data_IF_244778917217
#
_entry.id   IF_244778917217
#
_cell.length_a   1.000
_cell.length_b   1.000
_cell.length_c   1.000
_cell.angle_alpha   90.00
_cell.angle_beta   90.00
_cell.angle_gamma   90.00
#
_symmetry.space_group_name_H-M   'P 1'
#
loop_
_entity.id
_entity.type
_entity.pdbx_description
1 polymer ?
#
# COMPACT_ATOMS: atom_id res chain seq x y z
N UNK A 1 0.74 10.01 8.53
CA UNK A 1 -0.21 9.20 8.11
C UNK A 1 -2.08 9.52 8.98
N UNK A 2 -3.06 9.40 8.30
CA UNK A 2 -3.82 9.68 9.24
C UNK A 2 -4.53 8.41 9.23
N UNK A 3 -5.64 8.04 10.19
CA UNK A 3 -6.54 6.75 10.62
C UNK A 3 -7.65 7.64 10.54
N UNK A 4 -8.84 7.23 9.63
CA UNK A 4 -10.44 7.85 9.62
C UNK A 4 -11.09 6.90 10.04
N UNK A 5 -11.99 6.55 11.07
CA UNK A 5 -12.88 5.47 11.34
C UNK A 5 -14.23 6.39 10.50
N UNK A 6 -15.01 5.84 9.97
CA UNK A 6 -15.81 6.18 8.77
C UNK A 6 -16.92 5.24 9.09
N UNK A 7 -16.98 4.62 10.05
CA UNK A 7 -17.85 3.27 10.73
C UNK A 7 -18.81 4.20 11.79
N UNK A 8 -20.24 3.96 10.90
CA UNK A 8 -21.53 5.00 12.12
C UNK A 8 -21.71 4.20 13.08
N UNK A 9 -21.50 4.59 14.25
CA UNK A 9 -21.71 4.13 15.57
C UNK A 9 -20.85 2.84 16.42
N UNK A 10 -19.69 2.60 15.58
CA UNK A 10 -19.22 1.66 15.60
C UNK A 10 -17.79 2.28 16.61
N UNK A 11 -16.95 1.56 17.54
CA UNK A 11 -15.50 1.71 18.05
C UNK A 11 -14.88 0.78 17.03
N UNK A 12 -14.07 1.34 16.48
CA UNK A 12 -13.07 0.52 15.86
C UNK A 12 -12.01 0.34 16.72
N UNK A 13 -11.26 -1.25 16.67
CA UNK A 13 -10.25 -1.49 17.51
C UNK A 13 -9.21 -1.71 16.54
N UNK A 14 -8.15 -1.08 16.60
CA UNK A 14 -6.70 -1.83 15.45
C UNK A 14 -5.75 -2.55 16.76
N UNK A 15 -5.82 -2.98 15.96
CA UNK A 15 -4.57 -4.48 16.67
C UNK A 15 -3.25 -3.45 16.11
N UNK A 16 -1.81 -4.09 16.15
CA UNK A 16 -0.78 -3.63 15.57
C UNK A 16 -0.75 -3.16 14.38
N UNK A 17 -0.67 -1.99 13.79
CA UNK A 17 -0.52 -1.95 12.28
C UNK A 17 0.61 -1.87 12.19
N UNK A 18 1.27 -2.80 11.08
CA UNK A 18 2.27 -3.01 10.60
C UNK A 18 2.44 -2.33 9.01
N UNK A 19 3.18 -1.43 9.19
CA UNK A 19 3.80 -1.00 7.99
C UNK A 19 5.36 -1.35 6.97
N UNK A 20 5.09 -1.91 6.09
CA UNK A 20 6.74 -2.27 5.04
C UNK A 20 6.59 -1.67 4.37
N UNK A 21 8.19 -0.48 3.95
CA UNK A 21 8.63 -0.21 2.87
C UNK A 21 9.03 -0.65 1.88
N UNK A 22 8.75 -0.58 0.95
CA UNK A 22 9.68 -1.57 -0.10
C UNK A 22 10.50 -0.81 -1.26
N UNK A 23 11.52 -1.19 -1.64
CA UNK A 23 12.08 -0.05 -3.13
C UNK A 23 12.02 -0.55 -4.45
N UNK A 24 11.70 -0.50 -5.25
CA UNK A 24 10.76 -0.92 -6.70
C UNK A 24 12.31 -0.71 -7.63
N UNK A 25 13.53 -1.10 -7.21
CA UNK A 25 15.09 -1.90 -7.65
C UNK A 25 14.81 -2.83 -8.36
N UNK A 26 13.81 -3.22 -8.94
CA UNK A 26 13.61 -4.55 -9.47
C UNK A 26 13.41 -6.02 -9.01
N UNK A 27 13.26 -6.15 -7.37
CA UNK A 27 12.97 -7.01 -6.51
C UNK A 27 12.10 -6.58 -5.56
N UNK A 28 11.30 -5.33 -4.98
CA UNK A 28 10.63 -5.04 -4.32
C UNK A 28 11.45 -5.31 -2.84
N UNK A 29 12.25 -4.96 -2.57
CA UNK A 29 13.13 -5.30 -1.34
C UNK A 29 12.68 -4.83 -0.11
N UNK A 30 12.43 -4.94 0.92
CA UNK A 30 12.10 -4.47 2.12
C UNK A 30 13.23 -3.41 2.41
N UNK A 31 12.90 -2.12 2.70
CA UNK A 31 13.74 -1.44 2.85
C UNK A 31 13.91 -0.99 4.50
N UNK A 32 12.38 -1.01 4.55
CA UNK A 32 12.31 -0.45 6.08
C UNK A 32 10.77 -1.15 6.98
N UNK A 33 10.79 -0.84 8.21
CA UNK A 33 9.26 -1.46 8.82
C UNK A 33 9.18 -0.22 9.89
N UNK A 34 7.70 -0.21 10.07
CA UNK A 34 7.51 0.44 11.06
C UNK A 34 6.27 -0.35 11.60
N UNK A 35 6.28 0.21 13.21
CA UNK A 35 4.78 -0.80 14.00
C UNK A 35 4.27 0.35 14.80
N UNK A 36 3.24 0.55 13.70
CA UNK A 36 1.96 1.82 15.11
C UNK A 36 1.20 0.78 15.55
N UNK A 37 1.10 1.12 17.58
CA UNK A 37 1.04 0.11 18.32
C UNK A 37 -0.40 0.15 18.28
N UNK A 38 -1.37 -0.76 18.49
CA UNK A 38 -2.79 -1.15 18.79
C UNK A 38 -2.93 0.28 19.43
N UNK A 39 -4.72 0.59 19.04
CA UNK A 39 -5.27 1.52 19.56
C UNK A 39 -6.80 1.44 19.15
N UNK A 40 -7.64 2.40 19.49
CA UNK A 40 -9.36 2.24 19.79
C UNK A 40 -9.74 3.90 18.64
N UNK A 41 -10.20 3.88 18.15
CA UNK A 41 -10.96 5.18 17.29
C UNK A 41 -12.16 5.26 17.26
N UNK A 42 -12.73 6.26 18.23
CA UNK A 42 -14.71 6.69 18.23
C UNK A 42 -14.64 6.74 16.75
N UNK A 43 -16.24 6.94 16.82
CA UNK A 43 -16.61 7.56 14.96
C UNK A 43 -16.50 8.74 15.10
N UNK A 44 -16.34 8.89 13.83
CA UNK A 44 -15.40 10.49 12.98
C UNK A 44 -14.44 10.87 13.62
N UNK A 45 -13.34 10.14 14.43
CA UNK A 45 -12.23 10.16 15.14
C UNK A 45 -10.92 10.08 14.27
N UNK A 46 -9.99 11.00 14.46
CA UNK A 46 -9.33 11.16 13.48
C UNK A 46 -7.62 10.70 14.36
N UNK A 47 -6.93 10.07 13.90
CA UNK A 47 -5.46 10.04 14.63
C UNK A 47 -4.73 10.15 13.82
N UNK A 48 -3.67 11.15 13.81
CA UNK A 48 -2.58 11.96 13.23
C UNK A 48 -1.27 10.91 13.87
N UNK A 49 -0.62 10.38 12.67
CA UNK A 49 0.84 10.05 13.41
C UNK A 49 1.50 9.79 12.34
N UNK A 50 2.72 9.93 12.86
CA UNK A 50 3.83 10.91 11.68
C UNK A 50 4.91 10.08 12.29
N UNK A 51 6.05 9.78 11.62
CA UNK A 51 7.29 9.29 12.23
C UNK A 51 8.08 8.86 10.72
N UNK A 52 9.48 9.18 11.19
CA UNK A 52 10.71 9.22 10.53
C UNK A 52 11.24 7.77 10.95
N UNK A 53 11.26 6.95 9.49
CA UNK A 53 11.86 5.48 9.29
C UNK A 53 12.96 5.43 8.91
N UNK A 54 13.85 5.13 9.14
CA UNK A 54 15.64 4.90 8.62
C UNK A 54 15.80 3.18 7.46
N UNK A 55 15.44 3.67 6.52
CA UNK A 55 15.76 2.90 5.42
C UNK A 55 17.17 2.19 5.33
N UNK A 56 17.45 0.92 5.17
CA UNK A 56 18.56 0.11 4.55
C UNK A 56 18.42 -0.51 3.69
N UNK A 57 20.11 -0.50 2.87
CA UNK A 57 20.06 -1.60 1.58
C UNK A 57 18.89 -0.90 0.68
N UNK A 58 18.81 0.39 0.73
CA UNK A 58 18.51 1.03 -0.46
C UNK A 58 19.88 1.46 -1.44
N UNK A 59 19.65 0.71 -3.18
CA UNK A 59 20.84 1.32 -3.46
C UNK A 59 21.10 3.43 -4.37
N UNK A 60 21.23 3.66 -3.09
CA UNK A 60 21.19 5.00 -3.08
C UNK A 60 21.95 5.58 -4.35
N UNK A 61 23.14 5.55 -4.46
CA UNK A 61 24.18 5.83 -5.58
C UNK A 61 23.60 5.55 -7.63
N UNK A 62 22.43 4.30 -7.36
CA UNK A 62 21.62 3.93 -8.55
C UNK A 62 20.25 4.80 -8.67
N UNK A 63 19.31 5.44 -7.19
CA UNK A 63 18.47 5.75 -7.39
C UNK A 63 18.86 7.25 -7.57
N UNK A 64 19.79 8.08 -6.70
CA UNK A 64 19.83 9.14 -6.96
C UNK A 64 20.26 9.49 -8.19
N UNK A 65 21.10 8.63 -9.45
CA UNK A 65 21.73 8.93 -10.42
C UNK A 65 20.50 8.65 -11.41
N UNK A 66 19.36 8.17 -11.41
CA UNK A 66 18.28 7.96 -12.27
C UNK A 66 17.18 9.25 -11.98
N UNK A 67 17.07 9.60 -10.69
CA UNK A 67 16.62 11.22 -10.69
C UNK A 67 17.39 11.96 -10.85
N UNK A 68 18.16 12.20 -10.98
CA UNK A 68 19.71 13.68 -11.30
C UNK A 68 19.24 13.34 -13.38
N UNK A 69 19.06 11.91 -13.50
CA UNK A 69 18.63 11.97 -15.05
C UNK A 69 17.00 11.93 -15.40
N UNK A 70 16.44 12.74 -14.49
CA UNK A 70 15.12 13.21 -14.96
C UNK A 70 14.44 11.75 -14.88
N UNK A 71 14.72 10.88 -14.15
CA UNK A 71 13.37 9.65 -13.38
C UNK A 71 12.88 10.11 -12.49
N UNK A 72 12.15 9.04 -12.23
CA UNK A 72 11.77 8.83 -10.81
C UNK A 72 11.78 7.63 -10.27
N UNK A 73 11.88 7.30 -8.68
CA UNK A 73 12.08 5.94 -8.08
C UNK A 73 11.13 6.08 -7.45
N UNK A 74 10.52 4.75 -7.20
CA UNK A 74 9.19 4.10 -6.43
C UNK A 74 9.69 3.86 -5.30
N UNK A 75 9.34 4.09 -4.28
CA UNK A 75 8.62 3.35 -2.78
C UNK A 75 7.22 2.96 -2.79
N UNK A 76 7.55 1.67 -2.43
CA UNK A 76 6.09 1.20 -2.17
C UNK A 76 5.70 0.71 -0.74
N UNK A 77 4.59 1.30 0.01
CA UNK A 77 4.17 1.22 0.91
C UNK A 77 3.07 0.33 1.38
N UNK A 78 3.20 -0.86 1.76
CA UNK A 78 2.04 -2.21 2.41
C UNK A 78 1.90 -1.74 3.70
N UNK A 79 0.91 -1.80 4.34
CA UNK A 79 -0.31 -1.93 5.65
C UNK A 79 -0.48 -3.20 5.71
N UNK A 80 -0.37 -3.91 7.06
CA UNK A 80 -1.40 -4.85 7.49
C UNK A 80 -1.88 -4.83 8.78
N UNK A 81 -3.08 -4.97 8.78
CA UNK A 81 -3.36 -4.56 10.20
C UNK A 81 -5.28 -5.74 10.51
N UNK A 82 -4.76 -5.71 11.73
CA UNK A 82 -6.34 -6.59 12.44
C UNK A 82 -7.31 -5.33 12.72
N UNK A 83 -8.35 -5.53 12.31
CA UNK A 83 -8.94 -4.50 12.83
C UNK A 83 -10.62 -5.24 13.22
N UNK A 84 -11.19 -4.84 14.70
CA UNK A 84 -12.32 -5.05 15.28
C UNK A 84 -13.08 -4.52 15.36
N UNK A 85 -14.34 -4.43 15.28
CA UNK A 85 -15.85 -3.52 14.54
C UNK A 85 -16.65 -3.42 16.31
N UNK A 86 -16.61 -4.37 16.95
CA UNK A 86 -17.45 -4.22 18.00
C UNK A 86 -16.60 -4.82 19.10
N UNK A 87 -17.38 -3.63 20.21
CA UNK A 87 -17.39 -4.08 21.78
C UNK A 87 -16.79 -5.27 22.39
N UNK A 88 -17.69 -6.54 22.10
CA UNK A 88 -17.62 -7.81 21.95
C UNK A 88 -16.73 -8.59 21.06
N UNK A 89 -16.01 -7.72 20.14
CA UNK A 89 -14.91 -8.33 19.37
C UNK A 89 -14.58 -9.83 18.66
N UNK A 90 -16.24 -9.45 18.45
CA UNK A 90 -17.06 -10.52 17.28
C UNK A 90 -16.78 -10.60 16.06
N UNK A 91 -16.68 -9.24 15.84
CA UNK A 91 -16.10 -8.62 14.27
C UNK A 91 -14.73 -8.31 13.93
N UNK A 92 -13.60 -9.23 13.38
CA UNK A 92 -12.54 -9.14 12.89
C UNK A 92 -12.38 -8.99 11.52
N UNK A 93 -11.37 -8.56 10.78
CA UNK A 93 -11.14 -8.29 9.44
C UNK A 93 -9.20 -8.34 9.44
N UNK A 94 -8.79 -9.24 8.53
CA UNK A 94 -7.87 -8.47 8.73
C UNK A 94 -7.21 -7.88 7.23
N UNK A 95 -6.85 -6.67 7.22
CA UNK A 95 -6.78 -5.97 6.09
C UNK A 95 -5.37 -5.73 5.77
N UNK A 96 -4.82 -5.48 4.06
CA UNK A 96 -3.64 -5.84 3.75
C UNK A 96 -3.99 -4.76 2.63
N UNK A 97 -3.41 -3.49 2.65
CA UNK A 97 -3.22 -2.43 1.34
C UNK A 97 -2.14 -1.65 1.21
N UNK A 98 -1.90 -1.45 0.02
CA UNK A 98 -0.74 -0.62 0.24
C UNK A 98 -0.89 0.66 -1.11
N UNK A 99 0.30 1.17 -1.43
CA UNK A 99 0.70 1.71 -2.41
C UNK A 99 1.81 1.91 -2.98
N UNK A 100 1.89 2.38 -4.21
CA UNK A 100 3.19 3.48 -4.74
C UNK A 100 3.37 4.45 -5.19
N UNK A 101 4.69 5.22 -4.25
CA UNK A 101 4.80 6.22 -4.47
C UNK A 101 5.85 6.46 -4.95
N UNK A 102 6.27 6.99 -5.93
CA UNK A 102 6.90 7.51 -6.60
C UNK A 102 7.70 8.71 -6.42
N UNK A 103 9.00 8.82 -6.22
CA UNK A 103 9.53 10.27 -5.95
C UNK A 103 10.88 10.59 -6.77
N UNK A 104 10.70 12.13 -6.74
CA UNK A 104 11.28 12.67 -7.72
C UNK A 104 12.60 13.23 -7.12
N UNK A 105 13.54 14.05 -8.13
CA UNK A 105 15.07 14.77 -8.16
C UNK A 105 15.42 15.21 -6.57
N UNK A 106 14.53 15.81 -5.91
CA UNK A 106 13.92 16.86 -4.51
C UNK A 106 14.13 16.19 -3.38
N UNK A 107 13.25 14.27 -3.42
CA UNK A 107 13.05 13.50 -2.52
C UNK A 107 11.81 13.76 -2.11
N UNK A 108 11.37 14.86 -3.07
CA UNK A 108 9.70 14.37 -2.85
C UNK A 108 9.00 13.24 -3.21
N UNK A 109 7.33 13.42 -3.37
CA UNK A 109 6.93 12.52 -3.77
C UNK A 109 6.19 13.57 -4.70
N UNK A 110 6.37 12.80 -6.00
CA UNK A 110 5.69 13.11 -7.25
C UNK A 110 4.46 13.80 -7.50
N UNK A 111 3.40 13.01 -7.01
CA UNK A 111 2.16 13.46 -6.88
C UNK A 111 1.89 14.13 -5.59
N UNK A 112 1.28 15.73 -5.62
CA UNK A 112 0.55 16.40 -4.41
C UNK A 112 -0.44 15.94 -3.63
N UNK A 113 -1.25 15.05 -4.01
CA UNK A 113 -2.52 14.31 -3.37
C UNK A 113 -1.73 13.37 -2.14
N UNK A 114 -2.47 12.71 -1.26
CA UNK A 114 -2.60 12.22 -0.49
C UNK A 114 -2.28 10.95 -0.97
N UNK A 115 -1.71 9.85 -0.40
CA UNK A 115 -1.35 8.63 -1.14
C UNK A 115 -2.23 7.75 -0.24
N UNK A 116 -3.14 7.36 -0.98
CA UNK A 116 -4.57 6.58 -0.57
C UNK A 116 -3.60 5.07 -0.53
N UNK A 117 -3.53 4.39 0.52
CA UNK A 117 -3.66 2.77 0.17
C UNK A 117 -4.67 2.20 0.14
N UNK A 118 -4.91 1.51 -0.55
CA UNK A 118 -5.78 0.54 -1.27
C UNK A 118 -5.53 -1.22 -1.43
N UNK A 119 -6.57 -1.65 -1.40
CA UNK A 119 -6.22 -3.27 -1.63
C UNK A 119 -5.84 -3.90 -3.26
N UNK A 120 -6.20 -2.96 -4.73
CA UNK A 120 -5.75 -3.39 -5.60
C UNK A 120 -4.13 -3.34 -5.50
N UNK A 121 -3.43 -1.69 -4.94
CA UNK A 121 -1.93 -1.72 -4.81
C UNK A 121 -1.58 -3.39 -4.24
N UNK A 122 -1.55 -4.43 -3.32
CA UNK A 122 -1.53 -5.72 -3.43
C UNK A 122 -1.11 -6.30 -4.42
N UNK A 123 -1.97 -6.41 -5.26
CA UNK A 123 -2.18 -6.93 -6.92
C UNK A 123 -1.29 -6.52 -7.63
N UNK A 124 -0.34 -6.63 -7.46
CA UNK A 124 1.16 -6.49 -8.48
C UNK A 124 1.46 -7.55 -9.37
N UNK A 125 0.53 -8.03 -9.66
CA UNK A 125 0.59 -9.45 -10.66
C UNK A 125 -1.05 -9.98 -11.20
N UNK A 126 -1.15 -8.70 -11.80
CA UNK A 126 -2.51 -8.84 -12.88
C UNK A 126 -2.91 -8.79 -14.01
N UNK A 127 -1.89 -8.34 -14.78
CA UNK A 127 -1.32 -8.01 -16.02
C UNK A 127 -2.26 -9.95 -16.84
N UNK A 128 -2.18 -10.92 -15.78
CA UNK A 128 -2.74 -12.43 -16.20
C UNK A 128 -4.41 -12.27 -16.44
N UNK A 129 -4.89 -11.38 -16.31
CA UNK A 129 -6.43 -11.23 -15.87
C UNK A 129 -7.19 -11.15 -17.67
N UNK A 130 -5.93 -9.88 -18.25
CA UNK A 130 -6.85 -9.40 -19.71
C UNK A 130 -6.53 -10.60 -20.56
N UNK A 131 -5.11 -11.22 -20.43
CA UNK A 131 -4.89 -12.39 -21.71
C UNK A 131 -6.14 -13.38 -21.02
N UNK A 132 -6.25 -14.12 -20.01
CA UNK A 132 -7.58 -15.26 -20.06
C UNK A 132 -8.71 -14.90 -20.82
N UNK A 133 -9.32 -13.50 -21.03
CA UNK A 133 -10.22 -13.29 -21.67
C UNK A 133 -10.18 -13.58 -23.07
N UNK A 134 -8.98 -12.73 -23.47
CA UNK A 134 -8.88 -13.03 -24.85
C UNK A 134 -8.42 -14.45 -25.85
N UNK A 135 -8.10 -15.35 -24.80
CA UNK A 135 -7.88 -16.84 -24.95
C UNK A 135 -9.21 -16.93 -25.34
N UNK A 136 -10.07 -16.93 -24.18
CA UNK A 136 -11.32 -17.57 -24.33
C UNK A 136 -12.07 -17.13 -25.70
N UNK A 137 -12.26 -15.85 -25.78
CA UNK A 137 -12.62 -15.03 -27.18
C UNK A 137 -12.27 -15.60 -28.75
N UNK A 138 -10.83 -15.95 -28.57
CA UNK A 138 -10.16 -16.70 -30.00
C UNK A 138 -11.15 -18.14 -29.88
N UNK A 139 -10.64 -18.86 -28.52
CA UNK A 139 -11.17 -19.71 -29.02
C UNK A 139 -12.65 -20.08 -29.01
N UNK A 140 -13.69 -19.37 -29.23
CA UNK A 140 -15.23 -19.23 -29.32
C UNK A 140 -15.29 -18.93 -30.92
N UNK A 141 -13.93 -18.05 -31.63
CA UNK A 141 -14.59 -18.06 -33.21
C UNK A 141 -14.17 -19.22 -33.72
N UNK A 142 -13.04 -20.00 -33.28
CA UNK A 142 -12.92 -21.21 -33.87
C UNK A 142 -13.48 -22.38 -33.73
N UNK A 143 -14.64 -22.57 -33.27
CA UNK A 143 -15.69 -23.83 -32.73
C UNK A 143 -16.98 -23.37 -33.72
N UNK A 144 -16.70 -22.31 -34.75
CA UNK A 144 -18.10 -21.92 -35.42
C UNK A 144 -17.71 -22.10 -37.21
N UNK A 145 -16.79 -22.65 -37.35
CA UNK A 145 -16.32 -23.07 -38.67
C UNK A 145 -16.15 -24.01 -39.52
#
# INVERSE_FOLDING_TARGET
>A
MAFVNIEDDHRVHYGDVNLTFSYDGGNNKAVGNYVVRSFDQGWLDVDYRREVVESRGVPWEDAVKAVTNGSTVVFRVDLAARIEFDLFNSKKKNVRIGADVAVDGTGLKLKREDIRLDSTASRRGVLGTLVLFLCLLVTWQCFFF
#
